data_IF_194510128539
#
_entry.id   IF_194510128539
#
_cell.length_a   1.000
_cell.length_b   1.000
_cell.length_c   1.000
_cell.angle_alpha   90.00
_cell.angle_beta   90.00
_cell.angle_gamma   90.00
#
_symmetry.space_group_name_H-M   'P 1'
#
loop_
_entity.id
_entity.type
_entity.pdbx_description
1 polymer ?
#
# COMPACT_ATOMS: atom_id res chain seq x y z
N UNK A 1 -7.10 -15.36 -13.35
CA UNK A 1 -7.76 -16.12 -12.12
C UNK A 1 -8.98 -16.13 -11.72
N UNK A 2 -10.19 -14.71 -12.21
CA UNK A 2 -11.17 -15.33 -12.45
C UNK A 2 -12.15 -15.47 -10.81
N UNK A 3 -11.85 -15.51 -10.06
CA UNK A 3 -12.07 -15.67 -8.78
C UNK A 3 -13.13 -14.40 -8.12
N UNK A 4 -14.61 -14.88 -7.65
CA UNK A 4 -15.48 -14.22 -7.26
C UNK A 4 -15.40 -13.32 -5.99
N UNK A 5 -15.30 -11.82 -6.20
CA UNK A 5 -15.01 -10.90 -5.21
C UNK A 5 -15.26 -11.81 -3.33
N UNK A 6 -16.94 -12.04 -3.66
CA UNK A 6 -16.74 -12.75 -2.12
C UNK A 6 -16.70 -14.09 -1.57
N UNK A 7 -15.00 -14.47 -2.68
CA UNK A 7 -14.09 -15.86 -1.62
C UNK A 7 -12.79 -14.59 -1.70
N UNK A 8 -12.65 -13.44 -2.23
CA UNK A 8 -11.49 -12.88 -1.53
C UNK A 8 -11.73 -12.24 0.18
N UNK A 9 -10.79 -13.11 0.64
CA UNK A 9 -10.85 -12.78 2.20
C UNK A 9 -10.80 -11.67 2.62
N UNK A 10 -9.95 -10.37 2.00
CA UNK A 10 -10.49 -9.11 2.78
C UNK A 10 -11.52 -8.55 2.54
N UNK A 11 -12.02 -8.97 1.10
CA UNK A 11 -13.68 -8.45 1.00
C UNK A 11 -14.51 -8.86 2.35
N UNK A 12 -14.55 -10.31 2.54
CA UNK A 12 -15.01 -10.66 3.25
C UNK A 12 -15.25 -10.24 4.72
N UNK A 13 -13.48 -9.93 5.61
CA UNK A 13 -12.98 -9.55 6.28
C UNK A 13 -13.72 -7.87 6.09
N UNK A 14 -13.58 -7.38 5.18
CA UNK A 14 -14.60 -5.80 5.46
C UNK A 14 -16.20 -5.95 5.30
N UNK A 15 -16.41 -6.69 5.05
CA UNK A 15 -18.07 -7.52 5.53
C UNK A 15 -18.25 -8.06 6.72
N UNK A 16 -17.52 -8.04 7.76
CA UNK A 16 -16.87 -8.78 8.76
C UNK A 16 -17.14 -10.83 8.90
N UNK A 17 -17.58 -11.22 7.86
CA UNK A 17 -17.61 -12.35 7.40
C UNK A 17 -16.74 -13.16 7.58
N UNK A 18 -16.86 -14.34 8.16
CA UNK A 18 -15.76 -15.24 8.63
C UNK A 18 -14.40 -15.51 6.96
N UNK A 19 -13.19 -15.35 7.40
CA UNK A 19 -12.42 -15.04 6.17
C UNK A 19 -11.30 -15.82 6.52
N UNK A 20 -10.87 -16.24 7.30
CA UNK A 20 -10.01 -17.57 7.46
C UNK A 20 -8.43 -16.79 7.75
N UNK A 21 -8.45 -16.83 9.08
CA UNK A 21 -7.49 -15.95 10.19
C UNK A 21 -5.80 -16.04 9.51
N UNK A 22 -5.47 -15.51 9.16
CA UNK A 22 -4.35 -15.42 8.94
C UNK A 22 -3.75 -14.38 7.45
N UNK A 23 -2.48 -14.51 7.05
CA UNK A 23 -1.31 -14.68 5.93
C UNK A 23 -1.80 -15.60 4.85
N UNK A 24 -2.01 -16.88 5.31
CA UNK A 24 -2.49 -18.24 4.68
C UNK A 24 -4.08 -18.28 4.82
N UNK A 25 -4.61 -16.93 5.00
CA UNK A 25 -6.01 -17.10 4.78
C UNK A 25 -7.23 -17.97 3.94
N UNK A 26 -6.42 -17.92 2.30
CA UNK A 26 -7.03 -18.12 1.08
C UNK A 26 -7.18 -19.85 0.86
N UNK A 27 -6.46 -20.38 1.19
CA UNK A 27 -6.99 -21.87 1.59
C UNK A 27 -7.82 -22.17 2.09
N UNK A 28 -8.28 -21.64 3.55
CA UNK A 28 -9.63 -21.90 4.25
C UNK A 28 -10.16 -21.54 3.75
N UNK A 29 -10.37 -19.80 3.30
CA UNK A 29 -11.59 -19.61 2.91
C UNK A 29 -12.08 -19.93 1.16
N UNK A 30 -11.27 -20.31 0.80
CA UNK A 30 -11.57 -21.23 -0.73
C UNK A 30 -12.78 -22.25 -0.13
N UNK A 31 -12.66 -23.09 1.12
CA UNK A 31 -13.14 -24.20 1.78
C UNK A 31 -14.28 -23.86 1.80
N UNK A 32 -14.57 -22.82 3.02
CA UNK A 32 -15.67 -22.54 3.85
C UNK A 32 -16.22 -21.20 2.91
N UNK A 33 -15.66 -20.56 2.26
CA UNK A 33 -16.56 -19.70 1.13
C UNK A 33 -17.92 -19.54 1.18
N UNK A 34 -19.50 -18.84 1.76
CA UNK A 34 -20.22 -18.92 0.85
C UNK A 34 -20.45 -17.55 0.16
N UNK A 35 -21.21 -17.59 -0.61
CA UNK A 35 -21.55 -16.77 -1.60
C UNK A 35 -22.24 -15.39 -0.67
N UNK A 36 -22.72 -14.41 -0.74
CA UNK A 36 -23.66 -13.03 0.18
C UNK A 36 -23.55 -12.29 -0.92
N UNK A 37 -24.81 -11.65 -0.61
CA UNK A 37 -25.32 -10.13 -0.89
C UNK A 37 -25.18 -9.04 -0.92
N UNK A 38 -23.77 -8.24 -1.81
CA UNK A 38 -23.66 -6.91 -1.65
C UNK A 38 -24.43 -6.20 -1.36
N UNK A 39 -25.68 -5.77 -1.36
CA UNK A 39 -26.60 -4.68 -1.38
C UNK A 39 -27.10 -5.11 -0.32
N UNK A 40 -27.15 -6.54 0.46
CA UNK A 40 -27.73 -6.34 1.88
C UNK A 40 -26.71 -6.42 2.98
N UNK A 41 -25.29 -6.95 2.13
CA UNK A 41 -24.40 -6.53 3.34
C UNK A 41 -23.66 -5.38 4.26
N UNK A 42 -23.65 -5.24 5.35
CA UNK A 42 -23.26 -4.31 5.93
C UNK A 42 -21.53 -4.21 6.13
N UNK A 43 -21.20 -2.85 5.73
CA UNK A 43 -19.90 -3.10 6.09
C UNK A 43 -19.14 -2.37 6.78
N UNK A 44 -18.38 -3.49 7.52
CA UNK A 44 -17.54 -2.84 9.00
C UNK A 44 -17.07 -1.69 9.20
N UNK A 45 -17.37 -0.47 10.20
CA UNK A 45 -17.23 0.94 10.01
C UNK A 45 -15.59 0.86 9.73
N UNK A 46 -14.96 1.80 9.13
CA UNK A 46 -14.15 2.26 9.03
C UNK A 46 -12.72 2.77 9.80
N UNK A 47 -11.41 2.09 10.22
CA UNK A 47 -10.86 1.72 11.06
C UNK A 47 -9.82 3.10 10.90
N UNK A 48 -9.80 3.93 12.12
CA UNK A 48 -9.34 5.05 11.96
C UNK A 48 -9.49 6.34 10.74
N UNK A 49 -8.08 6.86 10.57
CA UNK A 49 -8.06 7.83 9.44
C UNK A 49 -7.24 7.90 8.81
N UNK A 50 -7.16 8.35 7.41
CA UNK A 50 -5.69 8.05 6.55
C UNK A 50 -5.69 9.44 6.15
N UNK A 51 -4.97 10.02 5.89
CA UNK A 51 -3.81 11.39 5.09
C UNK A 51 -2.85 11.31 4.14
N UNK A 52 -3.27 11.08 3.04
CA UNK A 52 -2.17 10.93 2.16
C UNK A 52 -1.27 12.08 1.53
N UNK A 53 -0.07 12.42 1.56
CA UNK A 53 0.50 13.57 0.26
C UNK A 53 1.29 12.83 -0.25
N UNK A 54 0.84 13.54 -1.57
CA UNK A 54 2.41 13.71 -2.63
C UNK A 54 3.29 13.97 -2.54
N UNK A 55 4.70 13.69 -2.94
CA UNK A 55 5.94 14.52 -3.20
C UNK A 55 6.35 14.72 -4.25
N UNK A 56 6.19 15.97 -5.05
CA UNK A 56 6.73 15.84 -6.74
C UNK A 56 7.74 16.96 -6.46
N UNK A 57 8.73 16.86 -7.93
CA UNK A 57 9.61 17.82 -8.08
C UNK A 57 9.21 18.89 -8.87
N UNK A 58 7.93 19.30 -8.36
CA UNK A 58 7.72 20.46 -8.82
C UNK A 58 7.90 21.93 -7.95
N UNK A 59 8.41 23.45 -8.78
CA UNK A 59 8.97 24.41 -8.00
C UNK A 59 7.85 25.25 -7.83
N UNK A 60 7.38 25.57 -6.58
CA UNK A 60 6.37 26.38 -6.41
C UNK A 60 6.54 28.08 -6.47
N UNK A 61 7.60 28.45 -6.54
CA UNK A 61 8.39 29.68 -7.14
C UNK A 61 8.10 29.96 -8.49
N UNK A 62 7.99 28.80 -9.42
CA UNK A 62 7.99 28.93 -10.35
C UNK A 62 6.57 28.40 -10.95
N UNK A 63 5.74 28.68 -10.27
CA UNK A 63 4.21 27.99 -10.91
C UNK A 63 4.08 27.15 -10.57
N UNK A 64 4.59 25.97 -9.75
CA UNK A 64 4.45 24.36 -9.49
C UNK A 64 4.80 23.92 -11.01
N UNK A 65 5.92 23.97 -11.72
CA UNK A 65 6.31 23.70 -12.99
C UNK A 65 7.18 22.51 -12.30
N UNK A 66 6.79 21.02 -13.25
CA UNK A 66 7.55 20.22 -13.32
C UNK A 66 9.30 20.19 -13.36
N UNK A 67 10.24 19.96 -13.19
CA UNK A 67 11.61 20.25 -12.85
C UNK A 67 12.09 18.46 -12.86
N UNK A 68 13.42 18.78 -13.91
CA UNK A 68 13.69 17.10 -13.73
C UNK A 68 15.59 17.61 -13.73
N UNK A 69 16.00 16.34 -12.90
CA UNK A 69 17.37 16.18 -12.07
C UNK A 69 17.61 14.81 -11.84
N UNK A 70 18.39 14.73 -10.72
CA UNK A 70 19.23 13.39 -9.88
C UNK A 70 18.64 13.83 -8.73
N UNK A 71 18.05 12.60 -7.69
CA UNK A 71 17.99 12.79 -6.02
C UNK A 71 19.41 12.79 -5.77
N UNK A 72 19.85 13.33 -5.18
CA UNK A 72 21.38 12.83 -4.20
C UNK A 72 21.23 12.53 -3.01
N UNK A 73 19.94 12.32 -2.22
CA UNK A 73 19.99 12.36 -1.50
C UNK A 73 18.39 11.71 -0.74
N UNK A 74 18.16 10.56 -0.18
CA UNK A 74 16.75 10.85 0.28
C UNK A 74 16.54 9.79 1.64
N UNK A 75 16.22 10.67 2.32
CA UNK A 75 16.03 9.87 3.78
C UNK A 75 14.48 10.40 4.40
N UNK A 76 13.67 9.29 4.66
CA UNK A 76 12.94 9.60 5.11
C UNK A 76 12.73 8.49 6.44
N UNK A 77 12.31 9.66 7.64
CA UNK A 77 12.42 8.85 8.44
C UNK A 77 10.70 8.55 9.15
N UNK A 78 10.66 6.93 9.24
CA UNK A 78 9.29 6.58 9.34
C UNK A 78 8.89 6.65 10.73
N UNK A 79 7.91 6.25 10.83
CA UNK A 79 7.27 6.00 12.35
C UNK A 79 5.87 4.80 12.47
N UNK A 80 5.18 4.77 13.79
CA UNK A 80 4.53 3.77 13.57
C UNK A 80 3.47 3.70 12.50
N UNK A 81 3.13 5.01 12.56
CA UNK A 81 1.37 5.15 11.52
C UNK A 81 2.24 6.19 10.22
N UNK A 82 2.97 6.21 10.14
CA UNK A 82 3.61 7.03 8.57
C UNK A 82 4.81 6.25 8.25
N UNK A 83 4.64 5.83 6.71
CA UNK A 83 5.32 5.54 5.83
C UNK A 83 5.48 6.24 4.57
N UNK A 84 6.32 5.52 3.69
CA UNK A 84 6.17 6.07 2.14
C UNK A 84 6.80 5.52 1.36
N UNK A 85 6.73 5.39 0.03
CA UNK A 85 7.78 4.83 -0.72
C UNK A 85 8.05 5.75 -1.94
N UNK A 86 8.85 5.70 -3.03
CA UNK A 86 9.52 6.57 -3.52
C UNK A 86 9.75 5.59 -5.05
N UNK A 87 9.60 5.87 -5.97
CA UNK A 87 9.64 5.63 -7.09
C UNK A 87 10.97 5.82 -7.81
N UNK A 88 11.82 6.30 -7.08
CA UNK A 88 13.53 6.80 -7.04
C UNK A 88 14.47 6.15 -5.95
N UNK A 89 15.74 5.90 -6.73
CA UNK A 89 16.52 5.96 -5.63
C UNK A 89 17.94 6.65 -5.35
N UNK A 90 18.03 6.33 -3.82
CA UNK A 90 19.40 7.49 -3.82
C UNK A 90 20.48 6.97 -4.51
N UNK A 91 21.64 7.79 -5.35
CA UNK A 91 22.85 7.54 -6.17
C UNK A 91 24.19 7.95 -4.79
N UNK A 92 23.85 6.96 -3.91
CA UNK A 92 24.99 7.02 -3.22
C UNK A 92 25.86 5.88 -3.88
N UNK A 93 27.26 6.30 -4.31
CA UNK A 93 28.13 6.30 -5.07
C UNK A 93 28.15 4.24 -4.45
N UNK A 94 28.00 3.09 -5.22
CA UNK A 94 29.44 1.58 -4.52
C UNK A 94 30.23 2.48 -3.92
N UNK A 95 29.98 1.75 -2.77
CA UNK A 95 31.14 1.92 -2.09
C UNK A 95 32.61 0.74 -2.19
N UNK A 96 32.65 1.02 -3.61
CA UNK A 96 33.70 0.11 -4.17
C UNK A 96 34.95 0.25 -3.15
N UNK A 97 35.23 -0.29 -2.78
CA UNK A 97 36.91 -0.23 -1.84
C UNK A 97 38.16 -0.46 -2.85
N UNK A 98 38.36 1.03 -2.94
CA UNK A 98 39.97 1.09 -3.83
C UNK A 98 40.90 -0.11 -3.39
N UNK A 99 41.19 -0.56 -2.62
CA UNK A 99 42.08 -1.48 -2.27
C UNK A 99 41.68 -3.26 -1.47
N UNK A 100 41.58 -4.08 -2.51
CA UNK A 100 42.14 -5.11 -2.15
C UNK A 100 41.81 -6.15 -3.56
#
# INVERSE_FOLDING_TARGET
MGISLWQIPEIRRFYGIEHGAGYDAWRKTSVVSTSFDFDKAESTRPKGHCVAVRVTSEDPDDGFKPTSGKVQELSFKSKPNVWAYFSVKDMSLPSGNPEL
#
